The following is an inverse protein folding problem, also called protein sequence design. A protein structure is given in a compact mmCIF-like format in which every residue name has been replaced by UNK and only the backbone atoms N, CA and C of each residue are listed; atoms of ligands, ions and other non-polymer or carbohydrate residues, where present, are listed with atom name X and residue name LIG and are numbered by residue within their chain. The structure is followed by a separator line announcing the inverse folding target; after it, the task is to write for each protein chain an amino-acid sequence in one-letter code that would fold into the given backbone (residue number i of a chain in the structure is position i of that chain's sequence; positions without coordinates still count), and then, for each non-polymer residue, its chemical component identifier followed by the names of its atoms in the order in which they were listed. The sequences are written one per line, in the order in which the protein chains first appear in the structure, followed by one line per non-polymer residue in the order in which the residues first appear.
data_IF_787976716205
#
_entry.id   IF_787976716205
#
_cell.length_a   1.000
_cell.length_b   1.000
_cell.length_c   1.000
_cell.angle_alpha   90.00
_cell.angle_beta   90.00
_cell.angle_gamma   90.00
#
_symmetry.space_group_name_H-M   'P 1'
#
loop_
_entity.id
_entity.type
_entity.pdbx_description
1 polymer ?
#
# COMPACT_ATOMS: atom_id res chain seq x y z
N UNK A 1 56.24 -5.46 -30.38
CA UNK A 1 54.95 -5.46 -30.14
C UNK A 1 54.05 -6.57 -30.27
N UNK A 2 53.36 -7.39 -28.85
CA UNK A 2 52.53 -8.03 -29.14
C UNK A 2 51.04 -7.96 -28.21
N UNK A 3 49.86 -7.73 -29.13
CA UNK A 3 48.46 -7.26 -28.63
C UNK A 3 48.02 -8.37 -28.19
N UNK A 4 47.83 -8.79 -26.60
CA UNK A 4 46.78 -9.98 -26.35
C UNK A 4 45.68 -9.33 -26.30
N UNK A 5 45.37 -9.53 -27.36
CA UNK A 5 43.21 -10.03 -27.24
C UNK A 5 43.45 -10.56 -25.66
N UNK A 6 41.89 -9.92 -25.13
CA UNK A 6 41.41 -10.16 -23.85
C UNK A 6 39.62 -10.85 -24.31
N UNK A 7 39.72 -11.76 -24.10
CA UNK A 7 38.17 -12.72 -24.26
C UNK A 7 37.61 -12.34 -23.27
N UNK A 8 36.23 -11.61 -23.57
CA UNK A 8 35.40 -11.28 -22.86
C UNK A 8 34.19 -12.51 -22.68
N UNK A 9 34.28 -13.36 -21.48
CA UNK A 9 33.05 -14.26 -21.53
C UNK A 9 31.70 -13.62 -21.42
N UNK A 10 31.11 -13.38 -22.25
CA UNK A 10 29.67 -13.55 -21.98
C UNK A 10 28.62 -14.48 -21.17
N UNK A 11 28.42 -14.41 -20.18
CA UNK A 11 27.85 -15.46 -19.53
C UNK A 11 26.12 -15.05 -19.27
N UNK A 12 26.27 -15.88 -20.51
CA UNK A 12 24.46 -16.19 -20.86
C UNK A 12 23.75 -17.36 -19.69
N UNK A 13 23.03 -16.27 -18.49
CA UNK A 13 22.50 -16.85 -17.52
C UNK A 13 21.10 -16.68 -18.67
N UNK A 14 21.15 -18.44 -18.75
CA UNK A 14 19.82 -18.79 -19.20
C UNK A 14 18.61 -18.31 -18.17
N UNK A 15 17.95 -17.51 -18.43
CA UNK A 15 16.78 -17.38 -16.96
C UNK A 15 15.49 -18.59 -17.53
N UNK A 16 15.63 -19.91 -17.07
CA UNK A 16 14.42 -20.99 -17.16
C UNK A 16 13.06 -20.27 -17.19
N UNK A 17 11.76 -19.81 -17.57
CA UNK A 17 10.59 -19.65 -17.79
C UNK A 17 10.27 -20.53 -16.60
N UNK A 18 10.11 -19.57 -15.01
CA UNK A 18 9.43 -20.43 -14.32
C UNK A 18 8.12 -20.56 -14.57
N UNK A 19 7.49 -21.64 -15.09
CA UNK A 19 6.14 -21.20 -14.93
C UNK A 19 5.71 -20.64 -14.06
N UNK A 20 4.66 -19.44 -14.12
CA UNK A 20 3.60 -19.15 -13.02
C UNK A 20 3.14 -19.88 -12.40
N UNK A 21 2.99 -21.67 -11.94
CA UNK A 21 1.81 -21.79 -11.17
C UNK A 21 1.02 -20.84 -10.03
N UNK A 22 -0.04 -19.85 -11.06
CA UNK A 22 -0.76 -19.99 -9.85
C UNK A 22 -0.72 -20.28 -8.72
N UNK A 23 -0.63 -19.83 -7.74
CA UNK A 23 -0.90 -20.52 -6.08
C UNK A 23 -2.33 -20.38 -5.81
N UNK A 24 -2.32 -21.90 -5.51
CA UNK A 24 -3.82 -21.81 -5.41
C UNK A 24 -5.18 -21.27 -4.77
N UNK A 25 -5.75 -20.15 -5.28
CA UNK A 25 -6.47 -19.31 -4.80
C UNK A 25 -6.91 -19.96 -2.86
N UNK A 26 -6.80 -19.12 -2.32
CA UNK A 26 -7.08 -19.73 -0.57
C UNK A 26 -8.33 -20.35 -0.84
N UNK A 27 -8.65 -21.74 -0.59
CA UNK A 27 -10.08 -22.14 -0.68
C UNK A 27 -11.44 -21.06 0.10
N UNK A 28 -12.40 -20.57 -0.24
CA UNK A 28 -13.54 -20.01 0.58
C UNK A 28 -13.40 -20.77 1.61
N UNK A 29 -13.24 -20.50 2.53
CA UNK A 29 -13.58 -21.38 3.96
C UNK A 29 -14.99 -22.03 4.39
N UNK A 30 -15.38 -23.06 4.48
CA UNK A 30 -16.60 -23.69 4.47
C UNK A 30 -17.38 -22.84 5.38
N UNK A 31 -18.45 -22.03 4.78
CA UNK A 31 -19.66 -21.47 5.57
C UNK A 31 -19.44 -22.12 6.89
N UNK A 32 -19.16 -21.19 8.12
CA UNK A 32 -19.64 -21.32 9.50
C UNK A 32 -20.93 -21.67 9.38
N UNK A 33 -21.32 -22.59 10.64
CA UNK A 33 -22.66 -22.35 10.70
C UNK A 33 -23.37 -21.38 11.75
N UNK A 34 -24.28 -21.06 11.93
CA UNK A 34 -24.60 -19.77 12.98
C UNK A 34 -24.62 -19.97 14.52
N UNK A 35 -24.67 -21.40 14.82
CA UNK A 35 -24.61 -21.96 15.70
C UNK A 35 -22.43 -21.77 16.59
N UNK A 36 -21.85 -22.28 15.25
CA UNK A 36 -20.74 -22.39 15.40
C UNK A 36 -20.24 -20.86 15.27
N UNK A 37 -20.48 -20.07 14.87
CA UNK A 37 -20.11 -18.79 14.84
C UNK A 37 -20.18 -18.08 15.92
N UNK A 38 -21.79 -18.26 16.56
CA UNK A 38 -21.92 -17.56 18.11
C UNK A 38 -21.03 -18.10 19.20
N UNK A 39 -20.85 -19.48 18.88
CA UNK A 39 -19.85 -20.08 20.06
C UNK A 39 -18.30 -19.54 19.60
N UNK A 40 -18.00 -19.13 18.59
CA UNK A 40 -16.82 -18.52 18.05
C UNK A 40 -16.55 -16.83 18.81
N UNK A 41 -17.62 -16.56 18.41
CA UNK A 41 -17.57 -14.93 19.54
C UNK A 41 -17.47 -15.49 20.67
N UNK A 42 -18.33 -15.88 21.63
CA UNK A 42 -18.47 -16.20 22.72
C UNK A 42 -16.85 -16.89 23.18
N UNK A 43 -16.16 -17.68 23.01
CA UNK A 43 -14.86 -18.18 22.85
C UNK A 43 -14.22 -16.74 22.85
N UNK A 44 -13.94 -16.72 21.11
CA UNK A 44 -13.05 -15.00 21.23
C UNK A 44 -12.36 -14.01 22.61
N UNK A 45 -14.09 -13.86 22.81
CA UNK A 45 -14.57 -12.61 23.95
C UNK A 45 -13.91 -13.22 25.06
N UNK A 46 -14.06 -14.29 25.60
CA UNK A 46 -13.47 -15.09 26.74
C UNK A 46 -12.09 -15.35 27.03
N UNK A 47 -11.43 -15.84 25.69
CA UNK A 47 -9.80 -15.62 25.68
C UNK A 47 -9.00 -14.23 25.57
N UNK A 48 -9.92 -13.33 24.63
CA UNK A 48 -9.30 -12.02 25.07
C UNK A 48 -9.15 -11.70 26.02
N UNK A 49 -10.39 -11.57 26.95
CA UNK A 49 -10.58 -11.44 28.45
C UNK A 49 -9.25 -11.71 28.99
N UNK A 50 -8.92 -12.93 29.15
CA UNK A 50 -7.53 -13.73 30.04
C UNK A 50 -6.47 -13.36 28.94
N UNK A 51 -6.34 -13.26 28.04
CA UNK A 51 -5.11 -13.45 27.33
C UNK A 51 -4.49 -11.57 27.01
N UNK A 52 -5.51 -10.99 27.45
CA UNK A 52 -4.90 -9.31 27.02
C UNK A 52 -4.10 -8.56 28.04
N UNK A 53 -4.05 -9.32 29.60
CA UNK A 53 -3.04 -8.71 30.15
C UNK A 53 -3.27 -6.95 30.53
N UNK A 54 -4.55 -6.42 29.96
CA UNK A 54 -4.79 -4.74 30.04
C UNK A 54 -4.10 -4.03 28.64
N UNK A 55 -4.17 -4.82 27.58
CA UNK A 55 -3.69 -4.45 26.53
C UNK A 55 -4.79 -4.57 25.52
N UNK A 56 -4.93 -3.32 24.12
CA UNK A 56 -6.14 -3.52 23.07
C UNK A 56 -6.18 -4.66 22.40
N UNK A 57 -7.13 -4.93 22.25
CA UNK A 57 -7.76 -6.00 20.89
C UNK A 57 -6.86 -5.56 20.10
N UNK A 58 -6.16 -4.31 19.42
CA UNK A 58 -5.34 -3.96 18.24
C UNK A 58 -3.98 -4.70 18.57
N UNK A 59 -3.47 -4.36 19.82
CA UNK A 59 -2.00 -5.08 20.50
C UNK A 59 -2.35 -6.66 21.07
N UNK A 60 -3.16 -7.34 21.17
CA UNK A 60 -3.66 -8.76 21.26
C UNK A 60 -3.40 -9.44 19.81
N UNK A 61 -4.05 -8.92 18.72
CA UNK A 61 -3.52 -9.36 17.10
C UNK A 61 -2.48 -9.39 16.69
N UNK A 62 -1.90 -7.65 17.01
CA UNK A 62 -0.37 -7.66 16.34
C UNK A 62 1.20 -8.14 17.12
N UNK A 63 1.04 -8.26 18.12
CA UNK A 63 2.02 -8.88 19.52
C UNK A 63 1.85 -10.25 19.22
N UNK A 64 3.26 -10.98 18.89
CA UNK A 64 3.02 -12.33 18.03
C UNK A 64 3.21 -13.11 19.75
N UNK A 65 3.41 -12.44 21.11
CA UNK A 65 3.45 -12.80 22.16
C UNK A 65 1.82 -13.07 22.25
N UNK A 66 1.36 -11.79 22.62
CA UNK A 66 0.01 -11.81 23.10
C UNK A 66 -1.19 -12.48 22.03
N UNK A 67 -0.77 -12.62 21.05
CA UNK A 67 -2.01 -13.04 19.85
C UNK A 67 -1.72 -15.43 19.87
N UNK A 68 -0.26 -15.66 20.14
CA UNK A 68 -0.15 -16.59 20.95
C UNK A 68 -0.78 -16.76 21.94
N UNK A 69 -0.93 -16.64 23.14
CA UNK A 69 -1.60 -16.87 24.04
C UNK A 69 -2.89 -16.56 23.88
N UNK A 70 -3.28 -15.72 23.21
CA UNK A 70 -4.84 -15.56 22.91
C UNK A 70 -5.00 -17.04 21.88
N UNK A 71 -4.55 -17.21 20.99
CA UNK A 71 -4.82 -18.16 19.95
C UNK A 71 -4.93 -19.66 20.98
N UNK A 72 -3.97 -19.53 21.57
CA UNK A 72 -3.77 -21.20 22.79
C UNK A 72 -4.80 -21.30 23.52
N UNK A 73 -5.46 -19.82 23.97
CA UNK A 73 -7.04 -20.19 24.89
C UNK A 73 -8.28 -20.41 24.02
N UNK A 74 -8.09 -19.78 22.69
CA UNK A 74 -9.32 -20.20 21.58
C UNK A 74 -9.04 -21.85 21.60
N UNK A 75 -7.74 -22.21 21.06
CA UNK A 75 -7.70 -23.93 20.73
C UNK A 75 -7.96 -24.72 21.72
N UNK A 76 -7.98 -24.50 22.79
CA UNK A 76 -8.18 -25.16 24.23
C UNK A 76 -9.59 -25.28 24.41
N UNK A 77 -10.46 -24.66 23.86
CA UNK A 77 -11.70 -24.18 23.86
C UNK A 77 -12.42 -24.82 22.38
N UNK A 78 -12.00 -24.74 21.29
CA UNK A 78 -12.47 -24.73 19.58
C UNK A 78 -10.92 -25.64 19.27
N UNK A 79 -11.00 -26.83 19.27
CA UNK A 79 -9.47 -26.90 18.69
C UNK A 79 -9.51 -27.04 16.74
N UNK A 80 -10.73 -27.50 16.25
CA UNK A 80 -11.33 -27.59 14.81
C UNK A 80 -11.12 -26.20 14.39
N UNK A 81 -10.95 -25.34 15.02
CA UNK A 81 -10.88 -23.93 14.17
C UNK A 81 -9.98 -23.12 14.03
N UNK A 82 -9.48 -22.97 12.80
CA UNK A 82 -8.49 -22.49 12.74
C UNK A 82 -7.99 -20.65 13.17
N UNK A 83 -6.44 -20.39 13.55
CA UNK A 83 -6.39 -19.62 13.93
C UNK A 83 -7.04 -17.97 13.51
N UNK A 84 -6.38 -18.09 12.13
CA UNK A 84 -7.29 -17.16 11.26
C UNK A 84 -8.66 -16.43 11.77
N UNK A 85 -9.59 -17.57 11.88
CA UNK A 85 -10.84 -17.14 12.45
C UNK A 85 -10.72 -16.87 13.62
N UNK A 86 -10.52 -17.05 14.47
CA UNK A 86 -10.23 -16.40 15.69
C UNK A 86 -9.65 -15.02 15.88
N UNK A 87 -8.86 -14.66 15.15
CA UNK A 87 -8.31 -13.35 14.97
C UNK A 87 -9.10 -12.46 14.24
N UNK A 88 -10.20 -13.11 12.83
CA UNK A 88 -10.73 -12.35 12.34
C UNK A 88 -12.22 -12.25 13.16
N UNK A 89 -12.82 -13.07 13.88
CA UNK A 89 -13.65 -13.14 14.82
C UNK A 89 -13.61 -11.93 15.80
N UNK A 90 -12.25 -11.89 16.71
CA UNK A 90 -12.16 -10.93 17.38
C UNK A 90 -11.94 -9.15 16.75
N UNK A 91 -11.19 -9.35 15.77
CA UNK A 91 -11.98 -7.78 14.92
C UNK A 91 -13.02 -7.45 14.48
N UNK A 92 -13.31 -8.53 14.40
CA UNK A 92 -15.23 -8.04 14.23
C UNK A 92 -15.74 -7.30 15.48
N UNK A 93 -15.73 -8.26 16.54
CA UNK A 93 -16.52 -8.16 18.08
C UNK A 93 -15.68 -6.73 18.56
N UNK A 94 -14.41 -6.44 17.82
CA UNK A 94 -14.03 -5.16 18.30
C UNK A 94 -15.05 -3.61 17.37
N UNK A 95 -14.75 -4.30 16.28
CA UNK A 95 -15.69 -3.06 15.44
C UNK A 95 -16.89 -2.96 15.03
N UNK A 96 -17.62 -4.13 16.08
CA UNK A 96 -19.30 -3.71 16.58
C UNK A 96 -19.73 -3.26 17.92
N UNK A 97 -18.14 -2.72 18.44
CA UNK A 97 -18.20 -2.53 19.77
C UNK A 97 -18.85 -3.54 21.03
N UNK A 98 -18.85 -4.65 20.53
CA UNK A 98 -18.90 -5.66 21.83
C UNK A 98 -18.06 -6.14 22.83
N UNK A 99 -17.16 -5.49 22.55
CA UNK A 99 -15.63 -5.29 23.46
C UNK A 99 -15.25 -4.17 24.27
N UNK A 100 -16.12 -2.89 24.55
CA UNK A 100 -16.47 -1.84 24.83
C UNK A 100 -16.17 -1.90 26.98
N UNK A 101 -17.09 -2.67 27.11
CA UNK A 101 -17.10 -3.32 28.81
C UNK A 101 -15.59 -3.76 29.31
N UNK A 102 -14.63 -4.43 28.18
CA UNK A 102 -13.43 -4.61 28.58
C UNK A 102 -12.11 -3.66 28.50
N UNK A 103 -11.89 -3.25 29.97
CA UNK A 103 -10.95 -1.52 30.31
C UNK A 103 -9.73 -2.31 29.83
N UNK A 104 -8.86 -1.42 28.89
CA UNK A 104 -8.30 -1.50 28.49
C UNK A 104 -6.81 -0.62 29.28
N UNK A 105 -5.97 -0.87 30.02
CA UNK A 105 -5.02 -0.03 31.49
C UNK A 105 -3.59 0.12 30.58
N UNK A 106 -2.98 -0.59 29.70
CA UNK A 106 -1.72 -0.62 28.66
C UNK A 106 -1.82 -0.18 27.57
N UNK A 107 -1.00 0.87 27.32
CA UNK A 107 -0.80 1.71 25.53
C UNK A 107 0.56 1.90 25.70
N UNK A 108 1.12 1.32 24.26
CA UNK A 108 2.19 1.34 23.59
C UNK A 108 2.24 3.17 22.81
N UNK A 109 2.91 3.75 22.99
CA UNK A 109 3.14 5.16 21.80
C UNK A 109 4.01 4.84 21.06
N UNK A 110 4.23 5.08 19.89
CA UNK A 110 5.09 4.86 18.60
C UNK A 110 4.90 5.94 17.57
N UNK A 111 5.77 6.38 17.38
CA UNK A 111 5.95 7.58 16.07
C UNK A 111 6.34 6.73 15.01
N UNK A 112 5.48 6.01 14.18
CA UNK A 112 5.48 5.62 12.79
C UNK A 112 6.16 6.29 12.02
N UNK A 113 6.11 7.78 11.70
CA UNK A 113 6.53 8.65 10.52
C UNK A 113 7.91 7.72 9.79
N UNK A 114 9.33 7.19 10.37
CA UNK A 114 10.27 7.07 10.15
C UNK A 114 9.81 5.70 8.87
N UNK A 115 8.85 5.03 9.60
CA UNK A 115 8.63 3.46 8.62
C UNK A 115 7.33 3.22 8.37
N UNK A 116 6.84 4.55 8.14
CA UNK A 116 4.98 4.38 7.50
C UNK A 116 5.07 4.15 6.63
N UNK A 117 5.78 4.12 5.07
CA UNK A 117 6.07 4.09 4.05
C UNK A 117 6.54 2.61 3.99
N UNK A 118 7.50 2.17 4.91
CA UNK A 118 7.49 0.86 4.35
C UNK A 118 6.49 -0.34 4.86
N UNK A 119 5.92 0.05 6.12
CA UNK A 119 4.63 -0.63 6.52
C UNK A 119 3.62 -0.46 5.81
N UNK A 120 3.09 0.57 4.57
CA UNK A 120 2.41 0.86 3.68
C UNK A 120 2.76 -0.11 2.04
N UNK A 121 3.79 -0.42 2.19
CA UNK A 121 4.25 -1.04 0.60
C UNK A 121 3.83 -2.71 0.81
N UNK A 122 4.41 -2.88 1.79
CA UNK A 122 4.47 -4.25 2.48
C UNK A 122 2.85 -4.90 2.78
N UNK A 123 2.06 -4.23 3.24
CA UNK A 123 0.86 -4.01 3.46
C UNK A 123 0.19 -3.98 2.21
N UNK A 124 0.10 -3.18 0.89
CA UNK A 124 -0.47 -3.09 -0.18
C UNK A 124 0.32 -4.63 -1.10
N UNK A 125 1.67 -4.70 -0.86
CA UNK A 125 2.01 -5.89 -1.92
C UNK A 125 1.48 -7.18 -1.44
N UNK A 126 1.18 -7.75 -0.17
CA UNK A 126 0.02 -8.31 0.48
C UNK A 126 -1.16 -8.89 0.25
N UNK A 127 -1.90 -7.31 0.14
CA UNK A 127 -2.94 -7.14 -0.32
C UNK A 127 -3.20 -7.77 -1.35
N UNK A 128 -2.29 -7.39 -3.25
CA UNK A 128 -2.03 -7.29 -4.19
C UNK A 128 -1.92 -8.99 -4.36
N UNK A 129 -0.97 -10.03 -3.83
CA UNK A 129 -0.37 -10.45 -4.38
C UNK A 129 -1.40 -12.13 -3.50
N UNK A 130 -2.21 -11.77 -2.68
CA UNK A 130 -3.03 -12.76 -1.23
C UNK A 130 -4.97 -11.97 -2.05
N UNK A 131 -5.13 -11.14 -2.94
CA UNK A 131 -6.20 -11.11 -3.16
C UNK A 131 -7.28 -10.31 -2.06
N UNK A 132 -6.58 -10.41 -0.74
CA UNK A 132 -6.92 -9.91 0.35
C UNK A 132 -7.22 -8.24 0.86
N UNK A 133 -7.51 -7.68 1.97
CA UNK A 133 -7.62 -6.67 2.44
C UNK A 133 -6.95 -6.51 3.57
N UNK A 134 -6.30 -5.30 3.96
CA UNK A 134 -4.95 -5.61 5.18
C UNK A 134 -5.42 -6.09 6.38
N UNK A 135 -6.80 -5.95 6.60
CA UNK A 135 -7.47 -6.43 8.16
C UNK A 135 -7.48 -8.22 7.74
N UNK A 136 -7.70 -8.66 7.16
CA UNK A 136 -7.07 -10.25 6.84
C UNK A 136 -5.73 -10.44 6.64
N UNK A 137 -4.81 -9.80 6.19
CA UNK A 137 -3.36 -9.92 6.15
C UNK A 137 -2.61 -9.56 7.73
N UNK A 138 -3.18 -9.24 7.88
CA UNK A 138 -3.03 -8.54 9.78
C UNK A 138 -3.86 -9.77 10.57
N UNK A 139 -4.34 -10.27 9.98
CA UNK A 139 -5.81 -11.46 11.21
C UNK A 139 -4.99 -13.15 10.52
N UNK A 140 -4.41 -13.20 9.89
CA UNK A 140 -4.12 -14.14 9.07
C UNK A 140 -2.35 -14.64 9.80
N UNK A 141 -2.43 -15.33 10.96
CA UNK A 141 -0.88 -16.23 11.11
C UNK A 141 -0.07 -16.77 10.40
N UNK A 142 -0.34 -17.25 8.79
CA UNK A 142 0.16 -17.86 8.32
C UNK A 142 0.83 -16.89 7.36
N UNK A 143 0.33 -15.70 7.23
CA UNK A 143 0.88 -14.58 6.46
C UNK A 143 1.84 -13.70 6.70
N UNK A 144 2.33 -13.76 8.36
CA UNK A 144 3.30 -12.70 9.49
C UNK A 144 4.78 -13.10 8.81
N UNK A 145 5.20 -14.43 8.60
CA UNK A 145 6.32 -14.75 8.33
C UNK A 145 6.49 -13.89 6.89
N UNK A 146 5.96 -13.69 5.68
CA UNK A 146 5.76 -13.10 4.49
C UNK A 146 5.68 -11.57 5.02
N UNK A 147 4.75 -11.48 5.74
CA UNK A 147 4.65 -9.73 6.19
C UNK A 147 6.07 -9.47 6.64
N UNK A 148 6.80 -10.08 7.79
CA UNK A 148 8.23 -10.06 8.36
C UNK A 148 9.08 -9.67 7.92
N UNK A 149 9.00 -10.64 6.44
CA UNK A 149 10.13 -10.63 5.49
C UNK A 149 10.46 -9.69 4.56
N UNK A 150 9.30 -9.39 3.92
CA UNK A 150 9.16 -8.00 3.31
C UNK A 150 9.22 -7.34 4.13
N UNK A 151 8.76 -6.66 5.09
CA UNK A 151 9.07 -5.70 5.85
C UNK A 151 10.23 -5.47 6.44
N UNK A 152 11.50 -6.72 6.85
CA UNK A 152 12.67 -6.44 7.33
C UNK A 152 13.42 -5.89 6.03
N UNK A 153 13.16 -6.29 4.85
CA UNK A 153 13.80 -5.83 3.29
C UNK A 153 13.90 -4.24 3.43
N UNK A 154 12.38 -3.76 3.59
CA UNK A 154 12.41 -2.15 3.35
C UNK A 154 12.79 -1.58 4.54
N UNK A 155 13.00 -1.79 5.76
CA UNK A 155 12.92 -0.92 7.08
C UNK A 155 13.52 -2.06 7.89
N UNK A 156 15.03 -2.79 8.04
CA UNK A 156 15.32 -4.05 8.87
C UNK A 156 15.56 -3.18 10.24
N UNK A 157 15.89 -2.44 10.42
CA UNK A 157 16.09 -1.80 11.90
C UNK A 157 14.61 -1.78 12.68
N UNK A 158 13.43 -2.16 11.75
CA UNK A 158 12.11 -2.10 13.14
C UNK A 158 11.29 -3.12 12.87
N UNK A 159 11.21 -3.27 13.94
CA UNK A 159 10.61 -4.66 14.47
C UNK A 159 9.47 -4.86 13.81
N UNK A 160 8.85 -6.11 12.95
CA UNK A 160 7.99 -6.47 12.44
C UNK A 160 6.62 -5.76 13.06
N UNK A 161 6.75 -6.46 14.54
CA UNK A 161 5.18 -5.43 15.01
C UNK A 161 4.93 -4.21 14.97
N UNK A 162 5.87 -3.71 15.13
CA UNK A 162 5.62 -2.09 14.36
C UNK A 162 5.69 -1.78 13.33
N UNK A 163 5.90 -1.88 12.30
CA UNK A 163 5.73 -2.41 10.65
C UNK A 163 4.16 -2.66 11.02
N UNK A 164 3.40 -3.93 11.21
CA UNK A 164 2.44 -4.41 11.18
C UNK A 164 1.07 -3.17 12.23
N UNK A 165 1.81 -2.67 12.93
CA UNK A 165 1.01 -1.61 13.97
C UNK A 165 0.16 -0.56 12.93
N UNK A 166 1.60 -0.63 12.25
CA UNK A 166 1.84 1.30 11.37
C UNK A 166 0.51 0.63 10.05
N UNK A 167 0.59 -0.63 9.40
CA UNK A 167 -0.09 -0.70 8.98
C UNK A 167 -1.34 -0.55 8.95
N UNK A 168 -2.20 -1.34 10.18
CA UNK A 168 -3.58 -0.82 10.83
C UNK A 168 -3.85 0.21 11.02
N UNK A 169 -2.72 1.24 11.25
CA UNK A 169 -2.86 2.62 11.56
C UNK A 169 -3.45 3.24 10.29
N UNK A 170 -2.72 3.21 9.29
CA UNK A 170 -3.16 3.47 7.68
C UNK A 170 -4.17 3.42 7.52
N UNK A 171 -4.84 1.44 7.32
CA UNK A 171 -5.89 1.27 7.50
C UNK A 171 -7.02 2.48 7.91
N UNK A 172 -6.28 2.44 9.52
CA UNK A 172 -7.78 2.80 10.31
C UNK A 172 -7.79 4.16 10.00
N UNK A 173 -7.00 4.87 9.83
CA UNK A 173 -7.16 7.00 9.40
C UNK A 173 -7.39 6.76 7.64
N UNK A 174 -7.96 5.54 7.05
CA UNK A 174 -8.31 5.87 5.96
C UNK A 174 -7.31 5.71 4.36
N UNK A 175 -6.11 6.02 5.26
CA UNK A 175 -4.74 6.80 4.37
C UNK A 175 -4.55 5.16 3.88
N UNK A 176 -5.05 4.20 3.58
CA UNK A 176 -4.23 3.09 2.87
C UNK A 176 -5.98 2.63 2.46
N UNK A 177 -6.10 2.95 1.16
CA UNK A 177 -7.01 2.87 -0.07
C UNK A 177 -6.64 1.42 -0.97
N UNK A 178 -6.74 0.28 0.06
CA UNK A 178 -6.76 -1.39 -1.30
C UNK A 178 -7.56 -1.38 -2.21
N UNK A 179 -9.14 -0.89 -2.28
CA UNK A 179 -9.74 -0.61 -2.99
C UNK A 179 -9.74 0.58 -3.89
N UNK A 180 -8.85 1.37 -3.92
CA UNK A 180 -8.35 2.22 -5.02
C UNK A 180 -6.68 1.35 -5.37
N UNK A 181 -5.72 1.19 -5.19
CA UNK A 181 -5.08 0.17 -5.53
C UNK A 181 -5.34 -0.91 -6.96
N UNK A 182 -6.50 -1.55 -6.58
CA UNK A 182 -7.43 -2.41 -6.81
C UNK A 182 -7.83 -1.66 -8.64
N UNK A 183 -8.60 -0.60 -7.93
CA UNK A 183 -9.40 0.29 -9.03
C UNK A 183 -8.37 0.77 -10.22
N UNK A 184 -7.07 1.47 -9.61
CA UNK A 184 -6.17 1.72 -10.66
C UNK A 184 -5.74 0.91 -11.64
N UNK A 185 -5.55 -0.36 -10.65
CA UNK A 185 -4.81 -1.62 -12.19
C UNK A 185 -6.08 -1.85 -12.87
N UNK A 186 -7.39 -1.75 -12.75
CA UNK A 186 -8.36 -1.85 -13.77
C UNK A 186 -8.56 -0.91 -14.34
N UNK A 187 -7.85 0.47 -14.10
CA UNK A 187 -8.07 1.25 -15.16
C UNK A 187 -6.95 1.66 -16.28
N UNK A 188 -6.52 0.53 -16.64
CA UNK A 188 -5.30 0.00 -17.48
C UNK A 188 -4.48 1.25 -17.83
N UNK A 189 -3.76 1.32 -16.89
CA UNK A 189 -2.48 2.51 -16.56
C UNK A 189 -1.33 2.44 -17.55
N UNK A 190 -1.44 3.16 -18.49
CA UNK A 190 0.10 3.19 -19.19
C UNK A 190 0.85 4.39 -18.47
N UNK A 191 2.20 3.83 -17.94
CA UNK A 191 2.95 5.41 -17.97
C UNK A 191 3.97 5.34 -18.91
N UNK A 192 4.06 6.87 -19.07
CA UNK A 192 4.48 7.53 -20.16
C UNK A 192 5.78 8.41 -19.37
N UNK A 193 7.20 8.42 -19.57
CA UNK A 193 8.20 9.29 -18.75
C UNK A 193 9.16 9.75 -20.29
N UNK A 194 8.78 11.12 -20.18
CA UNK A 194 9.62 12.22 -21.16
C UNK A 194 10.42 13.38 -20.58
N UNK A 195 11.73 13.81 -21.16
CA UNK A 195 12.10 15.10 -21.07
C UNK A 195 10.99 16.17 -21.13
N UNK A 196 10.87 17.18 -20.10
CA UNK A 196 9.98 18.28 -20.12
C UNK A 196 9.83 19.29 -21.47
N UNK A 197 11.78 19.25 -22.01
CA UNK A 197 12.12 19.77 -23.13
C UNK A 197 10.94 19.42 -24.22
N UNK A 198 11.45 18.34 -24.83
CA UNK A 198 11.01 17.45 -25.55
C UNK A 198 8.95 17.58 -25.64
N UNK A 199 8.62 17.60 -23.85
CA UNK A 199 7.38 17.90 -23.86
C UNK A 199 6.57 19.36 -24.78
N UNK A 200 7.62 20.33 -24.23
CA UNK A 200 7.76 21.89 -25.07
C UNK A 200 7.55 21.97 -26.52
N UNK A 201 8.66 21.25 -27.17
CA UNK A 201 8.70 20.83 -28.44
C UNK A 201 7.48 20.42 -29.30
N UNK A 202 7.57 18.93 -28.57
CA UNK A 202 6.12 18.42 -29.19
C UNK A 202 5.15 17.63 -27.99
N UNK A 203 3.97 18.34 -27.93
CA UNK A 203 3.14 18.32 -26.83
C UNK A 203 2.35 17.03 -27.26
N UNK A 204 2.05 16.96 -28.97
CA UNK A 204 1.52 15.61 -29.09
C UNK A 204 2.03 13.99 -28.66
N UNK A 205 3.32 14.54 -27.65
CA UNK A 205 3.91 13.30 -26.78
C UNK A 205 3.31 13.32 -25.96
N UNK A 206 2.47 14.02 -25.23
CA UNK A 206 1.52 13.74 -24.31
C UNK A 206 0.33 13.24 -24.29
N UNK A 207 0.18 12.07 -24.06
CA UNK A 207 -1.51 11.33 -24.40
C UNK A 207 -2.36 12.06 -24.04
N UNK A 208 -3.49 12.70 -24.76
CA UNK A 208 -5.16 12.88 -24.45
C UNK A 208 -5.56 11.98 -23.39
N UNK A 209 -6.49 12.94 -22.68
CA UNK A 209 -7.40 11.97 -21.91
C UNK A 209 -7.10 11.77 -20.35
N UNK A 210 -7.62 11.50 -19.45
CA UNK A 210 -7.77 11.16 -17.73
C UNK A 210 -6.19 10.37 -17.50
N UNK A 211 -6.02 11.47 -16.67
CA UNK A 211 -4.52 11.21 -16.34
C UNK A 211 -4.19 11.62 -14.65
N UNK A 212 -2.93 11.17 -14.08
CA UNK A 212 -1.97 11.71 -13.31
C UNK A 212 -1.03 12.11 -13.93
N UNK A 213 -0.42 13.16 -13.61
CA UNK A 213 1.17 13.85 -13.87
C UNK A 213 1.78 14.01 -12.83
N UNK A 214 3.39 13.86 -13.19
CA UNK A 214 4.27 13.79 -12.40
C UNK A 214 5.66 14.69 -12.82
N UNK A 215 5.83 16.08 -12.13
CA UNK A 215 7.67 16.66 -12.54
C UNK A 215 7.86 16.11 -11.39
N UNK A 216 9.32 16.23 -11.74
CA UNK A 216 10.73 15.68 -11.09
C UNK A 216 11.88 15.91 -11.79
N UNK A 217 12.51 16.19 -10.78
CA UNK A 217 14.13 16.58 -11.27
C UNK A 217 14.88 15.86 -10.31
N UNK A 218 16.76 16.29 -10.48
CA UNK A 218 17.28 15.35 -9.70
C UNK A 218 16.88 15.53 -8.09
N UNK A 219 16.42 16.87 -7.97
CA UNK A 219 16.62 16.80 -6.48
C UNK A 219 15.01 16.05 -5.96
N UNK A 220 14.39 15.82 -7.02
CA UNK A 220 12.97 14.37 -6.25
C UNK A 220 11.62 15.10 -7.30
N UNK A 221 10.35 14.83 -6.51
CA UNK A 221 9.25 15.14 -7.38
C UNK A 221 9.53 16.67 -6.77
N UNK A 222 9.01 17.22 -7.88
CA UNK A 222 8.50 18.68 -7.92
C UNK A 222 7.16 19.28 -7.75
N UNK A 223 6.01 18.37 -8.39
CA UNK A 223 4.44 18.78 -8.43
C UNK A 223 3.80 17.46 -8.75
N UNK A 224 2.77 16.99 -8.49
CA UNK A 224 2.16 16.13 -9.05
C UNK A 224 0.58 16.74 -9.08
N UNK A 225 0.00 16.19 -10.06
CA UNK A 225 -1.34 16.96 -10.51
C UNK A 225 -2.36 15.98 -11.15
N UNK A 226 -3.66 15.88 -11.24
CA UNK A 226 -4.41 15.11 -11.96
C UNK A 226 -5.27 16.04 -12.72
N UNK A 227 -5.84 15.66 -14.20
CA UNK A 227 -6.55 15.97 -15.37
C UNK A 227 -7.47 14.83 -15.66
N UNK A 228 -8.67 15.79 -16.13
CA UNK A 228 -9.61 14.81 -17.42
C UNK A 228 -8.75 14.77 -18.61
N UNK A 229 -7.69 15.70 -18.86
CA UNK A 229 -6.77 15.52 -20.21
C UNK A 229 -5.71 15.92 -20.00
N UNK A 230 -4.55 15.19 -19.85
CA UNK A 230 -3.25 15.04 -19.80
C UNK A 230 -2.43 16.01 -20.19
N UNK A 231 -2.51 16.36 -21.83
CA UNK A 231 -2.39 16.93 -22.83
C UNK A 231 -2.16 18.18 -22.35
N UNK A 232 -3.90 18.74 -22.39
CA UNK A 232 -3.93 19.95 -22.37
C UNK A 232 -3.36 20.61 -20.76
N UNK A 233 -3.41 19.84 -19.95
CA UNK A 233 -2.99 20.45 -18.47
C UNK A 233 -1.69 20.52 -18.52
N UNK A 234 -0.71 19.54 -18.90
CA UNK A 234 0.38 19.94 -18.69
C UNK A 234 1.11 20.89 -19.83
N UNK A 235 0.40 21.53 -20.84
CA UNK A 235 0.92 22.38 -21.62
C UNK A 235 0.49 23.52 -21.08
N UNK A 236 -0.30 23.93 -20.14
CA UNK A 236 -0.43 25.09 -19.14
C UNK A 236 0.09 25.08 -18.12
N UNK A 237 1.14 23.82 -17.76
CA UNK A 237 2.43 24.01 -16.74
C UNK A 237 3.30 24.54 -17.51
N UNK A 238 3.63 23.85 -18.77
CA UNK A 238 4.27 24.00 -19.53
C UNK A 238 5.07 25.76 -20.19
N UNK A 239 3.72 26.19 -19.99
CA UNK A 239 3.53 27.68 -20.96
C UNK A 239 3.84 28.44 -19.98
N UNK A 240 3.42 27.94 -18.41
CA UNK A 240 3.48 29.10 -17.47
C UNK A 240 2.30 29.85 -16.99
N UNK A 241 0.94 29.25 -17.88
CA UNK A 241 -0.55 30.07 -17.64
C UNK A 241 -1.08 29.46 -16.17
N UNK A 242 -0.33 28.37 -15.71
CA UNK A 242 -1.22 27.98 -14.03
C UNK A 242 -0.06 27.65 -13.03
N UNK A 243 -0.29 27.82 -11.95
CA UNK A 243 0.30 27.50 -10.40
C UNK A 243 1.54 28.78 -10.43
N UNK A 244 1.18 29.50 -9.63
CA UNK A 244 2.33 30.42 -9.41
C UNK A 244 3.84 29.91 -9.24
N UNK A 245 3.69 29.09 -7.91
CA UNK A 245 5.05 28.49 -7.47
C UNK A 245 5.85 27.33 -8.47
N UNK A 246 5.12 26.51 -9.62
CA UNK A 246 5.68 25.79 -10.59
C UNK A 246 6.26 26.81 -11.78
N UNK A 247 5.77 27.67 -11.73
CA UNK A 247 5.75 28.76 -13.00
C UNK A 247 7.04 29.52 -12.94
N UNK A 248 7.14 29.83 -11.36
CA UNK A 248 8.04 30.97 -11.28
C UNK A 248 9.55 29.64 -10.92
N UNK A 249 8.94 28.55 -10.45
CA UNK A 249 10.55 27.56 -10.37
C UNK A 249 11.12 27.42 -12.19
N UNK A 250 9.97 27.16 -13.10
CA UNK A 250 10.01 26.69 -15.07
C UNK A 250 10.70 28.42 -15.37
N UNK A 251 10.63 29.52 -14.68
CA UNK A 251 11.04 30.66 -14.94
C UNK A 251 12.26 31.09 -14.89
N UNK A 252 12.92 30.84 -13.64
CA UNK A 252 14.16 30.74 -12.98
C UNK A 252 14.99 29.43 -13.70
N UNK A 253 15.01 28.45 -13.34
CA UNK A 253 15.71 27.58 -13.78
C UNK A 253 14.98 26.78 -15.54
N UNK A 254 14.57 27.04 -16.42
CA UNK A 254 13.88 26.19 -17.38
C UNK A 254 13.49 24.72 -16.93
N UNK A 255 13.10 24.36 -17.80
CA UNK A 255 12.48 22.60 -18.01
C UNK A 255 13.56 21.83 -18.56
N UNK A 256 14.64 22.69 -18.29
CA UNK A 256 16.43 21.54 -18.95
C UNK A 256 16.03 20.67 -17.27
N UNK A 257 16.72 19.43 -17.38
CA UNK A 257 16.77 18.41 -16.60
C UNK A 257 15.49 17.93 -15.25
N UNK A 258 14.58 18.34 -16.14
CA UNK A 258 12.89 18.09 -15.57
C UNK A 258 12.77 17.36 -16.75
N UNK A 259 12.10 15.68 -15.59
CA UNK A 259 11.00 14.67 -16.40
C UNK A 259 9.65 14.81 -16.34
N UNK A 260 9.03 14.21 -17.03
CA UNK A 260 7.48 14.69 -17.06
C UNK A 260 7.31 12.69 -16.72
N UNK A 261 6.61 12.05 -15.46
CA UNK A 261 5.74 11.21 -16.05
C UNK A 261 4.65 11.03 -16.00
N UNK A 262 3.70 10.50 -16.70
CA UNK A 262 2.61 10.54 -17.07
C UNK A 262 1.72 9.25 -16.86
N UNK A 263 0.97 9.12 -16.15
CA UNK A 263 0.28 8.07 -15.59
C UNK A 263 -1.49 7.91 -16.47
N UNK A 264 -1.31 7.84 -17.79
CA UNK A 264 -2.58 8.19 -18.81
C UNK A 264 -3.67 6.84 -18.38
N UNK A 265 -4.91 6.84 -17.90
CA UNK A 265 -5.81 5.99 -17.92
C UNK A 265 -6.23 5.77 -19.12
N UNK A 266 -7.17 4.72 -19.56
CA UNK A 266 -8.42 4.90 -20.01
C UNK A 266 -9.51 5.31 -19.77
N UNK A 267 -9.44 6.17 -20.53
CA UNK A 267 -11.38 7.03 -20.79
C UNK A 267 -12.73 6.42 -20.27
N UNK A 268 -12.51 4.84 -20.87
CA UNK A 268 -14.00 3.87 -20.47
C UNK A 268 -13.67 3.72 -18.90
N UNK A 269 -12.51 3.95 -18.20
CA UNK A 269 -12.62 3.77 -17.05
C UNK A 269 -13.15 4.43 -15.90
N UNK A 270 -13.15 3.95 -14.66
CA UNK A 270 -13.32 4.51 -13.53
C UNK A 270 -12.87 6.05 -13.50
N UNK A 271 -11.24 6.25 -14.18
CA UNK A 271 -10.67 7.55 -14.00
C UNK A 271 -11.34 8.46 -14.89
N UNK A 272 -12.42 8.49 -15.71
CA UNK A 272 -12.92 9.57 -16.07
C UNK A 272 -13.64 10.31 -14.92
N UNK A 273 -13.97 9.45 -13.61
CA UNK A 273 -14.41 10.65 -12.45
C UNK A 273 -13.42 11.35 -12.15
N UNK A 274 -13.44 12.56 -11.77
CA UNK A 274 -12.81 13.59 -11.03
C UNK A 274 -12.06 13.12 -9.41
N UNK A 275 -13.59 12.63 -8.44
CA UNK A 275 -12.70 11.84 -7.08
C UNK A 275 -11.82 11.15 -7.54
N UNK A 276 -12.08 10.29 -7.96
CA UNK A 276 -11.12 8.50 -8.21
C UNK A 276 -9.67 9.02 -8.90
N UNK A 277 -10.09 9.86 -9.72
CA UNK A 277 -8.14 10.78 -10.02
C UNK A 277 -7.67 11.95 -8.90
N UNK A 278 -8.64 12.24 -8.23
CA UNK A 278 -7.82 13.05 -6.75
C UNK A 278 -7.64 12.18 -5.89
N UNK A 279 -8.42 11.18 -5.99
CA UNK A 279 -7.98 10.03 -4.66
C UNK A 279 -6.46 9.28 -4.78
N UNK A 280 -6.42 8.76 -6.15
CA UNK A 280 -5.17 8.56 -6.47
C UNK A 280 -3.62 9.81 -6.32
N UNK A 281 -4.09 10.93 -6.43
CA UNK A 281 -3.10 12.22 -6.98
C UNK A 281 -2.89 12.28 -5.10
N UNK A 282 -3.48 12.83 -4.33
CA UNK A 282 -3.77 12.57 -3.18
C UNK A 282 -3.13 11.63 -2.31
N UNK A 283 -2.71 10.44 -2.67
CA UNK A 283 -2.22 9.39 -2.54
C UNK A 283 -0.71 8.96 -3.15
N UNK A 284 -0.20 9.92 -4.14
CA UNK A 284 1.06 10.07 -4.51
C UNK A 284 1.40 11.17 -3.96
N UNK A 285 0.68 12.13 -3.71
CA UNK A 285 1.20 13.27 -3.05
C UNK A 285 1.82 13.12 -1.69
N UNK A 286 0.83 12.63 -0.96
CA UNK A 286 1.54 11.68 0.60
C UNK A 286 2.73 10.96 0.60
N UNK A 287 2.91 10.08 -0.39
CA UNK A 287 3.84 8.70 -0.77
C UNK A 287 5.27 9.77 -1.21
N UNK A 288 4.97 10.51 -1.34
CA UNK A 288 5.92 11.02 -2.57
C UNK A 288 6.71 12.40 -2.45
N UNK A 289 5.57 13.13 -1.47
CA UNK A 289 6.10 14.61 -0.82
C UNK A 289 6.62 15.98 -1.88
N UNK A 290 5.64 15.83 -2.90
CA UNK A 290 6.54 17.24 -3.92
C UNK A 290 6.88 18.49 -3.32
N UNK A 291 7.82 19.28 -3.91
CA UNK A 291 8.10 20.27 -3.58
C UNK A 291 7.09 21.29 -3.11
N UNK A 292 6.39 21.58 -4.40
CA UNK A 292 5.08 22.38 -5.18
C UNK A 292 3.80 22.34 -4.85
N UNK A 293 3.64 20.72 -4.13
CA UNK A 293 2.04 20.51 -3.67
C UNK A 293 1.71 21.40 -2.55
N UNK A 294 0.77 22.06 -2.69
CA UNK A 294 0.58 22.08 -0.76
C UNK A 294 0.27 20.76 0.03
N UNK A 295 -0.36 20.49 1.12
CA UNK A 295 -0.56 19.13 1.70
C UNK A 295 -2.13 19.05 1.49
N UNK A 296 -2.61 18.08 0.83
CA UNK A 296 -3.85 17.46 0.42
C UNK A 296 -4.71 17.62 1.49
#
# INVERSE_FOLDING_TARGET
MKYRAALVAVVLVSLASAQDVAAPKPGHPAELSAAVKRKLKDVARVAYVSASDGWSTDEVLLQDELNRKYLSECRARMPDVRDFDFNWTLINLRKAGELSDVKTSRRRRDDPDEYLSAAEITARFLEDRHGVNTDRVLCDPELRPEYARMARELAPQVEPYLLRKASLTLRKSRRLSPELVLRVADWKRVIVTLPAGEAVNDIARIPSGPGVYIFRDASGYLYIGESSDLRSRVKKHLDQSDRQSLAVFFQRQGVQGVTIELHAFDPASDARLKPSRRAYESELIRSRKPRFNLAP
#
